data_IF_705901199869
#
_entry.id   IF_705901199869
#
_cell.length_a   1.000
_cell.length_b   1.000
_cell.length_c   1.000
_cell.angle_alpha   90.00
_cell.angle_beta   90.00
_cell.angle_gamma   90.00
#
_symmetry.space_group_name_H-M   'P 1'
#
loop_
_entity.id
_entity.type
_entity.pdbx_description
1 polymer ?
#
# COMPACT_ATOMS: atom_id res chain seq x y z
N UNK A 1 4.43 -8.21 -16.55
CA UNK A 1 3.13 -7.75 -15.47
C UNK A 1 3.03 -6.64 -14.46
N UNK A 2 2.48 -5.84 -14.91
CA UNK A 2 2.24 -5.00 -13.53
C UNK A 2 1.37 -5.41 -12.04
N UNK A 3 1.87 -4.89 -11.09
CA UNK A 3 1.29 -5.31 -10.14
C UNK A 3 -0.10 -4.33 -9.96
N UNK A 4 -1.35 -4.82 -9.48
CA UNK A 4 -2.40 -3.82 -9.43
C UNK A 4 -2.35 -3.58 -7.93
N UNK A 5 -2.98 -2.72 -7.31
CA UNK A 5 -3.39 -1.80 -6.11
C UNK A 5 -3.92 -3.15 -5.23
N UNK A 6 -5.01 -4.00 -5.75
CA UNK A 6 -5.56 -5.18 -5.25
C UNK A 6 -4.50 -6.01 -5.08
N UNK A 7 -3.36 -6.25 -5.74
CA UNK A 7 -2.26 -7.20 -5.62
C UNK A 7 -1.40 -7.00 -4.71
N UNK A 8 -1.20 -5.51 -4.57
CA UNK A 8 -0.26 -4.88 -3.30
C UNK A 8 -1.10 -5.12 -1.84
N UNK A 9 -2.17 -4.71 -2.24
CA UNK A 9 -3.24 -5.08 -0.46
C UNK A 9 -2.96 -6.36 0.16
N UNK A 10 -3.39 -7.22 -0.95
CA UNK A 10 -3.22 -9.23 -0.72
C UNK A 10 -1.87 -9.59 -0.33
N UNK A 11 -0.39 -8.82 -0.47
CA UNK A 11 0.57 -8.90 -0.38
C UNK A 11 0.75 -8.64 0.70
N UNK A 12 0.22 -7.50 1.63
CA UNK A 12 0.53 -6.23 2.50
C UNK A 12 -0.40 -6.87 3.45
N UNK A 13 -1.23 -7.36 3.25
CA UNK A 13 -2.75 -7.98 3.95
C UNK A 13 -3.47 -6.24 4.97
N UNK A 14 -3.35 -5.40 4.03
CA UNK A 14 -3.62 -3.86 4.25
C UNK A 14 -5.15 -4.04 3.18
N UNK A 15 -5.86 -3.07 3.60
CA UNK A 15 -7.33 -2.78 2.70
C UNK A 15 -6.84 -2.03 1.50
N UNK A 16 -7.62 -2.45 0.69
CA UNK A 16 -7.21 -1.52 -0.78
C UNK A 16 -7.27 -0.26 -0.51
N UNK A 17 -8.19 0.75 0.18
CA UNK A 17 -8.16 2.15 0.58
C UNK A 17 -6.60 2.72 1.81
N UNK A 18 -6.32 1.47 2.13
CA UNK A 18 -4.95 2.11 2.69
C UNK A 18 -4.21 2.14 2.04
N UNK A 19 -4.03 1.01 0.75
CA UNK A 19 -3.08 1.05 -0.63
C UNK A 19 -2.87 2.22 -1.10
N UNK A 20 -4.02 2.67 -1.33
CA UNK A 20 -4.36 3.93 -2.16
C UNK A 20 -3.74 4.79 -1.52
N UNK A 21 -4.45 5.46 -0.46
CA UNK A 21 -3.65 6.56 0.57
C UNK A 21 -2.23 6.50 0.72
N UNK A 22 -1.87 5.34 0.56
CA UNK A 22 -0.15 5.10 0.53
C UNK A 22 0.63 6.02 -0.90
N UNK A 23 -0.45 5.25 -1.85
CA UNK A 23 0.29 5.99 -3.02
C UNK A 23 0.45 7.15 -3.24
N UNK A 24 -0.80 8.06 -2.94
CA UNK A 24 -0.84 9.09 -2.77
C UNK A 24 -0.55 9.92 -1.90
N UNK A 25 -0.16 9.21 -1.15
CA UNK A 25 0.76 10.27 -0.26
C UNK A 25 0.21 10.80 1.00
N UNK A 26 -1.09 10.29 1.65
CA UNK A 26 -2.00 10.87 2.45
C UNK A 26 -1.42 10.53 3.47
N UNK A 27 -1.60 11.99 4.47
CA UNK A 27 -1.00 12.11 5.61
C UNK A 27 -1.83 11.19 6.77
N UNK A 28 -2.59 10.07 7.03
CA UNK A 28 -3.09 9.39 7.61
C UNK A 28 -2.75 8.47 7.73
N UNK A 29 -2.18 7.86 7.25
CA UNK A 29 -1.83 6.45 7.01
C UNK A 29 -0.49 6.67 7.84
N UNK A 30 -0.19 5.29 8.67
CA UNK A 30 0.95 5.67 10.19
C UNK A 30 1.90 4.71 8.86
N UNK A 31 3.02 4.96 9.85
CA UNK A 31 4.80 5.25 8.88
C UNK A 31 4.73 3.82 8.47
N UNK A 32 4.45 2.76 9.45
CA UNK A 32 4.86 0.96 9.62
C UNK A 32 3.82 0.63 8.12
N UNK A 33 2.70 1.46 8.19
CA UNK A 33 1.80 0.60 7.04
C UNK A 33 2.33 1.06 5.77
N UNK A 34 2.63 2.21 5.69
CA UNK A 34 3.64 2.76 4.53
C UNK A 34 5.05 1.80 4.14
N UNK A 35 5.71 1.61 5.27
CA UNK A 35 6.97 1.19 4.56
C UNK A 35 6.28 -0.20 4.01
N UNK A 36 5.57 -1.03 4.92
CA UNK A 36 4.92 -2.03 4.19
C UNK A 36 4.48 -2.10 2.88
N UNK A 37 3.91 -0.84 2.25
CA UNK A 37 3.44 -0.84 0.94
C UNK A 37 4.32 -0.86 0.50
N UNK A 38 5.12 0.45 0.79
CA UNK A 38 6.42 0.69 -0.34
C UNK A 38 7.36 0.02 -0.91
N UNK A 39 7.55 -1.09 0.10
CA UNK A 39 8.66 -2.15 0.16
C UNK A 39 8.13 -3.41 -0.85
N UNK A 40 6.37 -3.73 -1.00
CA UNK A 40 5.96 -4.00 -1.31
C UNK A 40 5.71 -4.09 -2.95
N UNK A 41 5.48 -2.62 -3.29
CA UNK A 41 5.68 -2.02 -4.67
C UNK A 41 6.78 -2.78 -5.17
N UNK A 42 8.04 -2.57 -4.58
CA UNK A 42 9.43 -1.96 -4.80
C UNK A 42 9.77 -3.83 -5.38
#
# INVERSE_FOLDING_TARGET
MEATIIDVAKRTKVSIGTVSNVIHNKPNVESKTREKVLKSIH
#
